data_IF_417260316978
#
_entry.id   IF_417260316978
#
_cell.length_a   1.000
_cell.length_b   1.000
_cell.length_c   1.000
_cell.angle_alpha   90.00
_cell.angle_beta   90.00
_cell.angle_gamma   90.00
#
_symmetry.space_group_name_H-M   'P 1'
#
loop_
_entity.id
_entity.type
_entity.pdbx_description
1 polymer ?
#
# COMPACT_ATOMS: atom_id res chain seq x y z
N UNK A 1 -6.27 17.45 60.79
CA UNK A 1 -4.85 17.62 59.44
C UNK A 1 -5.75 17.83 58.35
N UNK A 2 -5.91 19.09 58.16
CA UNK A 2 -6.73 19.29 56.84
C UNK A 2 -6.11 19.06 55.27
N UNK A 3 -6.39 18.08 54.96
CA UNK A 3 -5.99 17.54 53.03
C UNK A 3 -6.38 18.59 52.20
N UNK A 4 -5.51 19.29 50.95
CA UNK A 4 -6.08 20.08 49.82
C UNK A 4 -7.04 19.85 48.85
N UNK A 5 -7.61 20.82 48.09
CA UNK A 5 -8.24 20.38 47.05
C UNK A 5 -7.95 20.50 46.08
N UNK A 6 -7.94 20.54 44.52
CA UNK A 6 -7.70 20.99 43.11
C UNK A 6 -9.14 20.69 42.14
N UNK A 7 -9.11 21.76 41.74
CA UNK A 7 -10.27 22.07 40.58
C UNK A 7 -9.35 21.22 39.19
N UNK A 8 -9.85 19.91 38.32
CA UNK A 8 -9.56 19.66 37.11
C UNK A 8 -10.56 20.24 36.52
N UNK A 9 -10.51 21.16 35.59
CA UNK A 9 -11.00 21.61 34.20
C UNK A 9 -10.75 20.36 33.30
N UNK A 10 -11.79 19.53 32.73
CA UNK A 10 -11.55 18.73 31.94
C UNK A 10 -12.82 19.73 30.58
N UNK A 11 -12.08 19.61 29.29
CA UNK A 11 -13.34 20.52 28.70
C UNK A 11 -13.91 19.58 27.88
N UNK A 12 -14.82 19.82 27.68
CA UNK A 12 -16.20 19.51 26.91
C UNK A 12 -17.01 18.65 27.53
N UNK A 13 -17.75 19.37 28.27
CA UNK A 13 -19.49 18.99 29.00
C UNK A 13 -19.56 19.07 30.60
N UNK A 14 -20.32 20.00 30.45
CA UNK A 14 -21.09 20.70 31.86
C UNK A 14 -21.14 19.13 32.97
N UNK A 15 -20.34 18.57 34.25
CA UNK A 15 -20.56 18.95 35.36
C UNK A 15 -19.42 18.90 36.12
N UNK A 16 -19.60 19.74 37.19
CA UNK A 16 -18.79 20.46 38.32
C UNK A 16 -19.07 19.27 39.23
N UNK A 17 -17.79 18.13 39.07
CA UNK A 17 -17.87 17.29 39.87
C UNK A 17 -16.73 17.54 41.08
N UNK A 18 -17.72 17.67 41.91
CA UNK A 18 -17.32 18.35 43.68
C UNK A 18 -16.83 17.42 44.17
N UNK A 19 -16.00 16.26 44.71
CA UNK A 19 -15.75 15.17 45.24
C UNK A 19 -15.46 15.64 46.75
N UNK A 20 -16.56 15.40 47.82
CA UNK A 20 -16.40 16.41 49.43
C UNK A 20 -15.75 15.07 50.24
N UNK A 21 -14.58 15.22 50.91
CA UNK A 21 -13.49 14.57 51.97
C UNK A 21 -13.09 15.37 53.16
N UNK A 22 -14.35 16.30 53.39
CA UNK A 22 -14.09 16.23 55.39
C UNK A 22 -15.12 15.67 55.58
N UNK A 23 -15.20 14.63 56.75
CA UNK A 23 -16.13 13.94 57.36
C UNK A 23 -16.97 14.60 57.84
N UNK A 24 -16.82 15.61 58.38
CA UNK A 24 -17.62 16.28 59.22
C UNK A 24 -18.65 17.75 58.15
N UNK A 25 -17.43 18.24 57.35
CA UNK A 25 -18.40 19.19 56.31
C UNK A 25 -19.70 17.84 55.40
N UNK A 26 -19.33 16.74 55.23
CA UNK A 26 -20.28 16.01 54.47
C UNK A 26 -21.24 15.47 55.74
N UNK A 27 -21.29 15.25 57.14
CA UNK A 27 -22.59 15.43 57.51
C UNK A 27 -23.43 16.27 57.65
N UNK A 28 -23.30 17.87 57.03
CA UNK A 28 -23.75 18.81 57.84
C UNK A 28 -24.80 18.65 56.20
N UNK A 29 -25.73 19.48 56.05
CA UNK A 29 -26.61 19.87 55.44
C UNK A 29 -25.88 21.65 54.46
N UNK A 30 -26.02 21.05 52.83
CA UNK A 30 -25.53 21.81 52.15
C UNK A 30 -25.88 23.54 52.35
N UNK A 31 -26.83 24.27 52.94
CA UNK A 31 -27.06 25.54 53.68
C UNK A 31 -26.09 25.79 54.81
N UNK A 32 -25.91 24.55 55.39
CA UNK A 32 -24.74 24.78 56.84
C UNK A 32 -23.43 24.79 56.46
N UNK A 33 -22.92 24.54 54.90
CA UNK A 33 -21.94 24.57 55.11
C UNK A 33 -21.20 25.78 54.45
N UNK A 34 -22.17 26.71 54.00
CA UNK A 34 -21.36 28.01 53.77
C UNK A 34 -20.98 28.88 54.68
N UNK A 35 -21.76 28.59 56.26
CA UNK A 35 -21.34 29.63 57.28
C UNK A 35 -19.90 28.62 57.82
N UNK A 36 -19.53 27.42 57.53
CA UNK A 36 -18.00 26.87 58.07
C UNK A 36 -16.77 27.82 57.93
N UNK A 37 -15.93 28.15 58.90
CA UNK A 37 -14.80 28.83 59.04
C UNK A 37 -13.95 27.87 58.07
N UNK A 38 -14.12 27.48 57.25
CA UNK A 38 -13.17 26.34 56.11
C UNK A 38 -12.65 27.74 55.46
N UNK A 39 -11.03 28.26 55.86
CA UNK A 39 -10.41 29.24 54.92
C UNK A 39 -10.53 28.48 53.97
N UNK A 40 -11.37 29.21 52.97
CA UNK A 40 -11.44 29.97 51.61
C UNK A 40 -10.22 30.55 51.01
N UNK A 41 -9.14 29.79 50.94
CA UNK A 41 -7.67 31.01 50.35
C UNK A 41 -8.63 32.28 49.40
N UNK A 42 -8.52 33.10 49.55
CA UNK A 42 -9.18 34.28 49.49
C UNK A 42 -8.34 34.94 48.18
N UNK A 43 -8.90 34.82 46.55
CA UNK A 43 -8.06 34.53 45.58
C UNK A 43 -7.07 36.03 45.02
N UNK A 44 -6.30 36.78 45.69
CA UNK A 44 -5.19 37.45 45.58
C UNK A 44 -3.88 37.53 46.23
N UNK A 45 -4.28 37.24 47.43
CA UNK A 45 -3.15 37.50 48.64
C UNK A 45 -2.22 36.19 48.47
N UNK A 46 -2.84 34.97 48.41
CA UNK A 46 -2.33 33.59 48.20
C UNK A 46 -1.28 33.81 46.61
N UNK A 47 -1.77 33.88 45.91
CA UNK A 47 -1.76 34.43 44.60
C UNK A 47 -0.68 35.09 44.18
N UNK A 48 -0.77 36.50 44.98
CA UNK A 48 0.72 36.83 45.05
C UNK A 48 1.72 36.68 45.49
N UNK A 49 1.59 36.14 46.89
CA UNK A 49 2.74 35.45 47.48
C UNK A 49 3.53 34.28 46.61
N UNK A 50 2.56 33.31 45.72
CA UNK A 50 2.82 32.25 45.04
C UNK A 50 3.60 33.10 43.41
N UNK A 51 3.36 33.87 42.98
CA UNK A 51 3.76 34.75 42.17
C UNK A 51 4.50 35.02 42.05
N UNK A 52 5.95 35.33 43.30
CA UNK A 52 6.62 36.24 43.73
C UNK A 52 7.88 34.93 44.53
N UNK A 53 7.03 33.84 44.77
CA UNK A 53 8.62 33.32 45.33
C UNK A 53 9.34 32.39 44.16
N UNK A 54 10.79 32.55 44.59
CA UNK A 54 11.57 32.34 43.47
C UNK A 54 11.47 30.92 43.51
N UNK A 55 11.06 30.33 44.40
CA UNK A 55 11.31 28.52 44.09
C UNK A 55 9.84 28.15 42.94
N UNK A 56 8.62 28.86 43.59
CA UNK A 56 7.85 28.42 42.65
C UNK A 56 8.15 29.18 40.88
N UNK A 57 8.75 30.31 40.71
CA UNK A 57 8.97 30.74 39.52
C UNK A 57 9.91 30.17 38.85
N UNK A 58 11.01 29.44 39.40
CA UNK A 58 11.79 28.51 39.23
C UNK A 58 11.20 27.19 38.80
N UNK A 59 9.95 26.47 39.64
CA UNK A 59 9.44 25.73 39.46
C UNK A 59 9.07 25.27 37.91
N UNK A 60 7.94 26.76 37.77
CA UNK A 60 7.49 27.15 36.32
C UNK A 60 7.90 27.55 35.38
N UNK A 61 9.38 27.94 35.57
CA UNK A 61 10.64 28.35 34.15
C UNK A 61 10.68 26.59 33.99
N UNK A 62 11.08 25.55 35.04
CA UNK A 62 11.32 23.86 34.53
C UNK A 62 10.40 23.46 33.78
N UNK A 63 8.90 23.45 34.01
CA UNK A 63 7.88 23.17 33.80
C UNK A 63 7.66 23.40 32.37
N UNK A 64 7.97 24.99 32.02
CA UNK A 64 7.44 25.27 30.67
C UNK A 64 9.21 24.63 29.60
N UNK A 65 9.97 24.49 30.30
CA UNK A 65 11.53 23.85 29.54
C UNK A 65 10.82 22.33 29.26
N UNK A 66 10.22 21.72 30.05
CA UNK A 66 9.84 20.38 29.71
C UNK A 66 8.58 20.37 29.05
N UNK A 67 7.82 20.89 29.02
CA UNK A 67 6.73 21.48 27.79
C UNK A 67 7.09 21.32 26.60
N UNK A 68 7.97 22.67 26.12
CA UNK A 68 8.49 22.76 25.06
C UNK A 68 9.49 21.48 24.39
N UNK A 69 10.26 20.90 24.94
CA UNK A 69 10.93 19.62 24.62
C UNK A 69 10.12 18.45 24.55
N UNK A 70 8.76 18.11 25.12
CA UNK A 70 7.50 17.39 24.90
C UNK A 70 6.91 17.62 23.56
N UNK A 71 6.79 19.09 23.18
CA UNK A 71 6.31 19.45 22.05
C UNK A 71 6.92 19.49 20.91
N UNK A 72 8.13 19.59 21.40
CA UNK A 72 9.51 19.41 20.39
C UNK A 72 9.46 18.18 19.98
N UNK A 73 9.30 16.98 20.37
CA UNK A 73 9.35 15.65 19.94
C UNK A 73 7.86 14.89 19.68
N UNK A 74 6.92 15.73 19.86
CA UNK A 74 5.51 15.42 19.15
C UNK A 74 5.82 15.72 17.98
N UNK A 75 5.96 16.78 18.02
CA UNK A 75 6.39 17.59 16.27
C UNK A 75 7.43 16.70 15.13
N UNK A 76 8.68 16.24 16.15
CA UNK A 76 9.68 15.40 15.51
C UNK A 76 9.08 13.96 15.14
N UNK A 77 8.37 13.56 16.19
CA UNK A 77 7.40 12.64 15.64
C UNK A 77 6.39 12.48 14.80
N UNK A 78 5.46 13.50 14.29
CA UNK A 78 4.52 13.92 13.47
C UNK A 78 5.55 14.02 11.82
N UNK A 79 6.46 14.62 11.80
CA UNK A 79 7.56 14.98 11.07
C UNK A 79 7.73 13.54 10.44
N UNK A 80 8.66 12.56 10.83
CA UNK A 80 9.14 11.29 10.71
C UNK A 80 7.73 10.16 10.34
N UNK A 81 6.21 10.01 10.94
CA UNK A 81 5.38 9.50 10.37
C UNK A 81 4.67 10.09 9.26
N UNK A 82 4.54 11.85 8.95
CA UNK A 82 4.50 12.05 7.44
C UNK A 82 5.32 11.39 6.46
N UNK A 83 6.99 11.45 6.70
CA UNK A 83 7.58 11.20 5.95
C UNK A 83 7.72 9.96 5.80
N UNK A 84 7.92 8.65 6.65
CA UNK A 84 7.10 7.62 6.51
C UNK A 84 6.14 7.06 5.37
N UNK A 85 5.40 7.69 5.82
CA UNK A 85 3.80 7.51 5.63
C UNK A 85 4.10 7.74 3.44
N UNK A 86 4.47 9.06 2.85
CA UNK A 86 5.48 9.82 2.21
C UNK A 86 6.43 8.56 1.29
N UNK A 87 7.18 8.14 2.03
CA UNK A 87 8.09 6.76 1.07
C UNK A 87 6.74 5.60 0.49
N UNK A 88 6.35 5.42 2.01
CA UNK A 88 5.60 3.88 1.52
C UNK A 88 4.56 4.19 0.24
N UNK A 89 3.74 5.19 0.28
CA UNK A 89 3.08 5.57 -1.35
C UNK A 89 4.13 6.01 -2.16
N UNK A 90 5.23 6.11 -1.96
CA UNK A 90 6.27 6.38 -3.14
C UNK A 90 6.86 5.04 -3.84
N UNK A 91 6.90 3.95 -3.07
CA UNK A 91 6.95 3.02 -2.84
C UNK A 91 6.04 2.03 -3.46
N UNK A 92 4.87 2.12 -3.50
CA UNK A 92 3.42 1.83 -3.77
C UNK A 92 3.47 2.05 -5.70
N UNK A 93 3.87 3.52 -5.59
CA UNK A 93 3.94 4.32 -7.23
C UNK A 93 4.88 3.42 -8.00
N UNK A 94 6.14 3.14 -6.99
CA UNK A 94 6.79 2.75 -8.23
C UNK A 94 6.73 1.08 -8.38
N UNK A 95 6.21 0.02 -7.36
CA UNK A 95 5.04 -0.96 -7.82
C UNK A 95 4.17 -1.16 -9.09
N UNK A 96 3.42 0.01 -8.61
CA UNK A 96 2.26 0.29 -10.38
C UNK A 96 2.93 0.88 -11.34
N UNK A 97 3.97 1.49 -10.95
CA UNK A 97 4.63 1.66 -12.61
C UNK A 97 5.59 0.07 -13.12
N UNK A 98 6.17 -0.50 -12.63
CA UNK A 98 6.81 -1.85 -12.42
C UNK A 98 5.49 -2.82 -13.61
N UNK A 99 4.15 -2.70 -12.65
CA UNK A 99 3.24 -3.34 -13.37
C UNK A 99 2.66 -2.77 -14.72
N UNK A 100 3.10 -1.64 -15.14
CA UNK A 100 2.42 -1.06 -16.59
C UNK A 100 3.53 -1.42 -17.32
N UNK A 101 4.56 -1.22 -16.87
CA UNK A 101 5.70 -1.56 -17.64
C UNK A 101 5.89 -3.30 -18.01
N UNK A 102 5.87 -4.27 -17.25
CA UNK A 102 5.37 -5.31 -17.59
C UNK A 102 4.16 -6.04 -18.75
N UNK A 103 3.33 -5.22 -18.45
CA UNK A 103 2.29 -4.88 -19.10
C UNK A 103 2.35 -4.70 -21.22
N UNK A 104 3.83 -3.73 -20.77
CA UNK A 104 4.02 -2.90 -22.12
C UNK A 104 4.80 -4.44 -23.15
N UNK A 105 6.07 -4.91 -21.66
CA UNK A 105 6.37 -5.63 -22.64
C UNK A 105 6.05 -7.31 -23.02
N UNK A 106 5.10 -7.20 -21.84
CA UNK A 106 4.60 -8.65 -22.45
C UNK A 106 3.77 -8.56 -23.87
N UNK A 107 2.90 -7.33 -24.24
CA UNK A 107 2.25 -6.80 -25.26
C UNK A 107 3.59 -7.10 -26.50
N UNK A 108 4.92 -6.45 -26.30
CA UNK A 108 5.91 -6.49 -27.07
C UNK A 108 6.21 -7.82 -27.81
N UNK A 109 6.38 -8.46 -26.22
CA UNK A 109 6.61 -10.33 -26.59
C UNK A 109 5.73 -10.89 -27.52
N UNK A 110 4.42 -10.63 -27.47
CA UNK A 110 2.93 -11.54 -27.75
C UNK A 110 3.42 -10.78 -29.33
N UNK A 111 3.20 -9.24 -29.52
CA UNK A 111 3.34 -8.89 -31.08
C UNK A 111 4.68 -9.68 -31.47
N UNK A 112 5.47 -9.96 -31.10
CA UNK A 112 6.71 -10.32 -31.75
C UNK A 112 6.37 -11.66 -32.26
N UNK A 113 6.06 -12.49 -31.03
CA UNK A 113 5.58 -14.07 -31.20
C UNK A 113 4.49 -14.35 -32.36
N UNK A 114 3.66 -13.16 -32.73
CA UNK A 114 2.38 -13.11 -33.49
C UNK A 114 2.83 -13.02 -35.19
N UNK A 115 3.81 -12.15 -34.98
CA UNK A 115 4.53 -11.50 -36.34
C UNK A 115 5.68 -12.64 -37.23
N UNK A 116 6.45 -13.01 -35.86
CA UNK A 116 7.55 -13.51 -36.48
C UNK A 116 7.32 -15.76 -36.61
N UNK A 117 6.55 -16.14 -35.75
CA UNK A 117 6.99 -17.47 -35.61
C UNK A 117 5.13 -17.93 -35.89
N UNK A 118 4.47 -17.21 -35.16
CA UNK A 118 3.27 -17.29 -34.78
C UNK A 118 2.60 -18.93 -34.21
N UNK A 119 1.28 -19.10 -34.68
CA UNK A 119 0.68 -20.47 -34.97
C UNK A 119 1.65 -21.36 -35.52
N UNK A 120 2.44 -20.91 -36.81
CA UNK A 120 3.11 -22.12 -37.18
C UNK A 120 4.07 -23.05 -36.39
N UNK A 121 4.57 -22.16 -35.51
CA UNK A 121 5.18 -22.33 -34.15
C UNK A 121 4.89 -23.89 -33.59
N UNK A 122 3.53 -23.38 -33.25
CA UNK A 122 2.76 -24.50 -32.53
C UNK A 122 2.73 -25.97 -33.34
N UNK A 123 2.80 -25.84 -35.11
CA UNK A 123 2.80 -26.91 -35.74
C UNK A 123 4.11 -27.68 -35.67
N UNK A 124 5.10 -26.86 -35.19
CA UNK A 124 6.70 -27.55 -35.39
C UNK A 124 7.07 -28.48 -34.71
N UNK A 125 7.52 -29.81 -34.86
CA UNK A 125 7.51 -30.73 -34.32
C UNK A 125 9.08 -30.75 -33.38
N UNK A 126 10.05 -29.92 -34.31
CA UNK A 126 11.59 -29.52 -33.50
C UNK A 126 10.95 -28.36 -32.35
N UNK A 127 9.91 -28.19 -31.65
CA UNK A 127 9.52 -27.51 -30.61
C UNK A 127 10.04 -28.29 -29.87
N UNK A 128 10.67 -27.65 -28.87
CA UNK A 128 10.44 -28.99 -27.39
C UNK A 128 9.42 -28.26 -26.26
N UNK A 129 9.03 -29.94 -26.13
CA UNK A 129 7.59 -29.44 -25.44
C UNK A 129 7.70 -28.55 -24.13
N UNK A 130 8.84 -28.63 -23.58
CA UNK A 130 8.30 -27.55 -22.40
C UNK A 130 8.37 -25.85 -22.98
N UNK A 131 8.84 -25.85 -24.00
CA UNK A 131 9.20 -24.48 -24.78
C UNK A 131 7.69 -24.06 -25.05
N UNK A 132 7.29 -25.10 -25.99
CA UNK A 132 5.90 -25.21 -26.31
C UNK A 132 4.79 -25.06 -25.92
N UNK A 133 4.87 -25.77 -24.43
CA UNK A 133 4.03 -25.51 -23.21
C UNK A 133 4.23 -24.16 -22.65
N UNK A 134 5.29 -23.83 -22.42
CA UNK A 134 5.73 -22.16 -21.56
C UNK A 134 4.73 -21.42 -22.52
N UNK A 135 5.14 -20.94 -23.54
CA UNK A 135 4.60 -20.42 -24.89
C UNK A 135 2.86 -20.41 -24.86
N UNK A 136 2.37 -21.60 -24.63
CA UNK A 136 0.82 -21.54 -24.67
C UNK A 136 0.42 -21.32 -23.58
N UNK A 137 0.96 -21.92 -22.58
CA UNK A 137 0.40 -21.01 -20.95
C UNK A 137 0.40 -19.55 -21.03
N UNK A 138 1.36 -18.82 -21.66
CA UNK A 138 1.34 -17.26 -21.24
C UNK A 138 0.26 -16.71 -22.48
N UNK A 139 0.62 -17.31 -24.07
CA UNK A 139 0.31 -16.76 -24.79
C UNK A 139 -0.41 -16.33 -25.80
N UNK A 140 -1.11 -17.93 -25.60
CA UNK A 140 -1.99 -18.64 -26.26
C UNK A 140 -3.65 -18.68 -25.60
N UNK A 141 -4.61 -18.39 -26.73
CA UNK A 141 -5.94 -18.25 -26.66
C UNK A 141 -6.72 -19.35 -25.62
N UNK A 142 -6.25 -20.10 -25.77
CA UNK A 142 -7.16 -21.40 -25.10
C UNK A 142 -7.39 -21.72 -23.53
N UNK A 143 -6.22 -21.17 -23.15
CA UNK A 143 -6.84 -20.85 -21.40
C UNK A 143 -7.25 -19.75 -21.42
N UNK A 144 -8.84 -18.95 -20.39
CA UNK A 144 -8.66 -17.53 -20.29
C UNK A 144 -7.89 -16.83 -19.19
N UNK A 145 -7.61 -15.88 -19.64
CA UNK A 145 -6.28 -15.15 -19.43
C UNK A 145 -6.28 -14.84 -17.85
N UNK A 146 -7.29 -14.87 -17.14
CA UNK A 146 -7.57 -15.36 -15.36
C UNK A 146 -7.40 -16.65 -14.65
N UNK A 147 -7.25 -17.47 -15.31
CA UNK A 147 -6.87 -19.07 -15.31
C UNK A 147 -5.81 -19.29 -15.55
N UNK A 148 -4.36 -18.72 -16.53
CA UNK A 148 -3.34 -19.00 -17.02
C UNK A 148 -2.52 -19.18 -15.20
N UNK A 149 -1.79 -19.61 -15.43
CA UNK A 149 -0.52 -19.55 -13.86
C UNK A 149 0.77 -18.69 -14.17
N UNK A 150 0.78 -18.50 -15.70
CA UNK A 150 1.71 -17.28 -15.83
C UNK A 150 1.57 -16.24 -15.21
N UNK A 151 0.37 -15.63 -15.51
CA UNK A 151 -0.27 -14.21 -14.56
C UNK A 151 -0.64 -14.23 -13.56
N UNK A 152 -0.22 -15.16 -12.42
CA UNK A 152 -0.81 -15.05 -11.26
C UNK A 152 0.35 -14.32 -10.27
N UNK A 153 1.29 -14.38 -10.46
CA UNK A 153 2.26 -13.48 -9.66
C UNK A 153 1.86 -11.80 -9.96
N UNK A 154 1.20 -11.59 -11.55
CA UNK A 154 0.94 -10.00 -11.92
C UNK A 154 -0.69 -9.92 -10.77
N UNK A 155 -1.14 -10.63 -11.07
CA UNK A 155 -2.87 -10.43 -10.08
C UNK A 155 -2.13 -10.55 -8.65
N UNK A 156 -1.32 -10.96 -7.92
CA UNK A 156 -0.86 -10.81 -6.72
C UNK A 156 -0.34 -9.79 -6.56
N UNK A 157 0.66 -9.35 -7.14
CA UNK A 157 1.05 -7.87 -7.39
C UNK A 157 0.43 -6.78 -7.08
N UNK A 158 -0.75 -6.73 -7.90
CA UNK A 158 -1.76 -5.93 -8.21
C UNK A 158 -2.86 -5.74 -6.80
N UNK A 159 -2.92 -7.02 -6.56
CA UNK A 159 -3.48 -7.33 -5.18
C UNK A 159 -2.84 -6.75 -3.61
N UNK A 160 -1.30 -7.00 -3.86
CA UNK A 160 -0.40 -6.65 -2.89
C UNK A 160 -0.97 -5.21 -2.94
N UNK A 161 -0.37 -4.39 -3.93
CA UNK A 161 -0.32 -2.89 -3.92
C UNK A 161 -1.88 -2.44 -3.80
N UNK A 162 -3.16 -3.35 -3.55
CA UNK A 162 -4.09 -2.87 -2.91
C UNK A 162 -4.15 -3.03 -1.72
N UNK A 163 -3.88 -3.82 -1.49
CA UNK A 163 -3.70 -4.16 0.51
C UNK A 163 -2.87 -2.97 0.96
N UNK A 164 -1.58 -2.94 0.61
CA UNK A 164 -0.62 -1.90 0.93
C UNK A 164 -1.24 -0.88 0.86
N UNK A 165 -1.94 0.01 0.14
CA UNK A 165 -2.55 1.45 -0.15
C UNK A 165 -4.03 1.30 1.07
N UNK A 166 -4.59 -0.23 1.04
CA UNK A 166 -5.60 -0.20 2.34
C UNK A 166 -5.00 0.40 3.76
N UNK A 167 -3.78 -0.79 3.92
CA UNK A 167 -3.34 -0.71 5.26
C UNK A 167 -3.00 0.90 5.42
N UNK A 168 -2.72 1.44 4.38
CA UNK A 168 -1.86 3.21 4.31
C UNK A 168 -3.03 4.04 5.36
N UNK A 169 -4.71 3.26 4.49
CA UNK A 169 -6.01 4.14 5.12
C UNK A 169 -6.58 4.04 5.83
N UNK A 170 -6.59 2.75 6.25
CA UNK A 170 -7.41 2.03 7.78
C UNK A 170 -7.30 3.19 8.71
N UNK A 171 -7.84 3.95 9.17
CA UNK A 171 -8.35 4.85 10.45
C UNK A 171 -8.51 3.59 11.66
N UNK A 172 -8.64 2.10 11.68
CA UNK A 172 -9.04 1.50 13.11
C UNK A 172 -7.20 1.11 13.66
N UNK A 173 -6.54 1.29 12.56
CA UNK A 173 -5.25 1.07 13.19
C UNK A 173 -4.06 1.97 13.89
N UNK A 174 -3.47 1.91 14.70
CA UNK A 174 -2.26 2.69 15.11
C UNK A 174 -1.13 2.71 13.52
N UNK A 175 -1.14 3.88 13.90
CA UNK A 175 -0.07 4.92 12.73
C UNK A 175 0.82 4.07 12.48
N UNK A 176 1.87 3.72 13.68
CA UNK A 176 2.97 2.60 13.52
C UNK A 176 2.58 1.70 12.42
N UNK A 177 1.53 1.16 13.37
CA UNK A 177 1.65 -0.24 12.70
C UNK A 177 0.83 -0.50 11.03
N UNK A 178 0.27 0.47 10.92
CA UNK A 178 -0.33 0.78 9.25
C UNK A 178 0.98 1.08 8.09
N UNK A 179 1.74 2.08 9.33
CA UNK A 179 3.21 1.98 7.79
C UNK A 179 3.85 0.61 8.14
N UNK A 180 4.07 -0.25 9.08
CA UNK A 180 4.88 -1.22 9.24
C UNK A 180 3.99 -2.57 8.46
N UNK A 181 3.01 -2.56 8.80
CA UNK A 181 2.16 -3.60 7.63
C UNK A 181 2.27 -3.22 6.65
N UNK A 182 2.08 -1.62 6.07
CA UNK A 182 2.25 -1.22 4.52
C UNK A 182 3.74 -1.86 3.86
N UNK A 183 4.57 -1.67 4.45
CA UNK A 183 5.99 -1.98 4.84
C UNK A 183 6.47 -2.89 4.17
N UNK A 184 5.59 -4.01 4.72
CA UNK A 184 6.12 -5.65 4.78
C UNK A 184 5.11 -6.08 3.57
N UNK A 185 3.93 -5.64 3.12
CA UNK A 185 3.63 -5.72 1.48
C UNK A 185 4.18 -5.39 0.70
N UNK A 186 4.80 -3.87 0.76
CA UNK A 186 5.83 -3.45 -0.29
C UNK A 186 7.14 -4.61 -0.60
N UNK A 187 7.81 -5.16 0.34
CA UNK A 187 8.87 -5.86 0.70
C UNK A 187 8.05 -7.52 -0.56
N UNK A 188 7.43 -7.59 0.03
CA UNK A 188 6.73 -9.13 -0.54
C UNK A 188 6.27 -8.70 -1.79
N UNK A 189 6.09 -7.56 -2.31
CA UNK A 189 5.48 -7.00 -3.58
C UNK A 189 6.91 -7.13 -4.33
N UNK A 190 7.74 -6.69 -3.96
CA UNK A 190 8.78 -6.90 -4.62
C UNK A 190 10.14 -8.08 -5.15
N UNK A 191 9.19 -9.32 -4.19
CA UNK A 191 9.04 -10.69 -4.63
C UNK A 191 8.37 -10.94 -6.03
N UNK A 192 7.49 -10.22 -6.09
CA UNK A 192 6.74 -10.76 -7.18
C UNK A 192 7.10 -10.48 -8.46
N UNK A 193 7.88 -8.85 -8.27
CA UNK A 193 8.22 -8.17 -9.52
C UNK A 193 9.44 -8.92 -10.18
N UNK A 194 10.65 -9.66 -9.59
CA UNK A 194 11.28 -10.63 -9.86
C UNK A 194 11.31 -11.67 -10.31
N UNK A 195 9.97 -11.87 -9.89
CA UNK A 195 9.36 -13.34 -10.35
C UNK A 195 9.10 -12.84 -11.69
N UNK A 196 8.25 -12.19 -11.90
CA UNK A 196 7.80 -11.33 -13.36
C UNK A 196 8.72 -11.31 -14.17
N UNK A 197 9.43 -10.56 -13.99
CA UNK A 197 10.97 -10.24 -14.82
C UNK A 197 11.91 -11.29 -15.25
N UNK A 198 11.66 -12.63 -14.23
CA UNK A 198 12.47 -13.75 -14.41
C UNK A 198 11.37 -14.70 -15.53
N UNK A 199 10.09 -14.46 -15.28
CA UNK A 199 9.11 -15.53 -15.91
C UNK A 199 8.85 -14.69 -17.32
N UNK A 200 8.94 -13.14 -17.74
CA UNK A 200 9.66 -12.59 -18.95
C UNK A 200 10.74 -12.72 -19.80
N UNK A 201 11.45 -12.72 -18.90
CA UNK A 201 12.72 -12.82 -19.20
C UNK A 201 13.03 -14.57 -19.92
N UNK A 202 12.44 -15.89 -19.19
CA UNK A 202 12.05 -17.08 -20.34
C UNK A 202 10.95 -17.13 -20.81
N UNK A 203 10.26 -16.41 -20.78
CA UNK A 203 9.06 -16.06 -22.06
C UNK A 203 9.85 -15.58 -23.98
N UNK A 204 10.65 -13.97 -23.18
CA UNK A 204 11.74 -13.67 -24.42
C UNK A 204 12.70 -14.54 -25.00
N UNK A 205 13.17 -15.53 -24.19
CA UNK A 205 14.13 -16.41 -24.70
C UNK A 205 13.33 -17.71 -25.38
N UNK A 206 12.39 -17.71 -25.52
CA UNK A 206 11.45 -18.61 -26.41
C UNK A 206 11.12 -18.26 -27.33
N UNK A 207 10.77 -17.06 -27.12
CA UNK A 207 10.43 -16.40 -28.46
C UNK A 207 11.60 -16.15 -29.66
N UNK A 208 12.50 -15.91 -28.88
CA UNK A 208 14.11 -15.81 -29.63
C UNK A 208 14.62 -17.12 -30.66
N UNK A 209 14.37 -18.17 -29.57
CA UNK A 209 14.68 -19.07 -30.03
C UNK A 209 13.79 -19.60 -31.49
N UNK A 210 12.39 -19.43 -31.33
CA UNK A 210 11.63 -19.58 -32.51
C UNK A 210 11.71 -19.13 -32.91
N UNK A 211 11.89 -17.67 -32.85
CA UNK A 211 12.40 -16.96 -34.34
C UNK A 211 13.45 -17.04 -35.50
N UNK A 212 14.32 -17.72 -34.54
CA UNK A 212 15.77 -19.05 -35.09
C UNK A 212 15.54 -19.89 -35.73
N UNK A 213 14.29 -20.75 -35.61
CA UNK A 213 13.68 -21.77 -36.45
C UNK A 213 13.52 -21.35 -37.61
N UNK A 214 14.24 -21.89 -38.53
CA UNK A 214 14.28 -22.28 -40.22
C UNK A 214 12.20 -22.41 -39.92
N UNK A 215 11.44 -21.56 -40.88
CA UNK A 215 10.58 -21.82 -41.07
C UNK A 215 10.36 -23.19 -41.38
N UNK A 216 9.05 -23.71 -41.14
CA UNK A 216 8.94 -25.02 -42.25
C UNK A 216 8.55 -24.37 -43.03
N UNK A 217 9.48 -24.93 -44.38
CA UNK A 217 9.42 -24.12 -45.72
C UNK A 217 8.76 -25.34 -45.92
N UNK A 218 6.56 -24.95 -46.41
CA UNK A 218 6.28 -25.64 -47.21
C UNK A 218 6.35 -26.76 -47.72
N UNK A 219 6.69 -27.94 -47.26
CA UNK A 219 6.49 -29.04 -48.59
C UNK A 219 5.47 -29.58 -48.70
N UNK A 220 4.38 -28.51 -48.96
CA UNK A 220 3.34 -28.67 -49.71
C UNK A 220 3.70 -28.05 -50.88
N UNK A 221 4.14 -27.81 -51.77
CA UNK A 221 4.60 -28.56 -53.26
C UNK A 221 3.44 -29.35 -53.56
N UNK A 222 2.36 -28.94 -53.27
CA UNK A 222 1.13 -29.84 -53.71
C UNK A 222 1.22 -29.49 -55.35
N UNK A 223 2.10 -31.02 -56.11
CA UNK A 223 1.90 -30.53 -57.73
C UNK A 223 0.81 -30.95 -58.90
N UNK A 224 -0.10 -30.61 -58.05
CA UNK A 224 -1.66 -30.21 -58.61
C UNK A 224 -1.01 -28.87 -59.05
N UNK A 225 -0.39 -28.88 -60.24
CA UNK A 225 -0.44 -28.18 -61.41
C UNK A 225 -2.06 -28.11 -61.87
N UNK A 226 -2.82 -27.80 -61.50
CA UNK A 226 -4.32 -27.76 -62.11
C UNK A 226 -4.24 -27.08 -63.20
N UNK A 227 -3.48 -28.13 -64.60
CA UNK A 227 -3.23 -27.55 -65.69
C UNK A 227 -5.17 -26.92 -66.16
N UNK A 228 -4.87 -25.42 -66.48
CA UNK A 228 -6.34 -24.67 -67.01
C UNK A 228 -6.57 -25.20 -68.31
N UNK A 229 -7.13 -25.97 -68.54
CA UNK A 229 -7.77 -26.27 -69.91
C UNK A 229 -9.13 -26.41 -69.93
N UNK A 230 -9.20 -25.30 -70.10
CA UNK A 230 -10.44 -24.31 -70.74
C UNK A 230 -10.39 -23.98 -71.91
N UNK A 231 -10.05 -24.34 -72.83
CA UNK A 231 -11.48 -24.29 -74.13
C UNK A 231 -12.44 -23.62 -74.33
N UNK A 232 -12.15 -23.04 -75.24
CA UNK A 232 -13.02 -22.85 -76.22
C UNK A 232 -14.55 -22.30 -75.55
N UNK A 233 -15.12 -20.99 -75.47
CA UNK A 233 -15.73 -20.21 -75.98
C UNK A 233 -16.00 -19.36 -77.46
N UNK A 234 -16.31 -20.04 -78.36
CA UNK A 234 -16.68 -19.33 -79.62
C UNK A 234 -18.13 -18.39 -79.01
N UNK A 235 -17.32 -17.03 -79.24
CA UNK A 235 -18.67 -15.83 -79.43
C UNK A 235 -18.89 -16.03 -81.51
N UNK A 236 -19.54 -16.30 -81.34
CA UNK A 236 -20.79 -15.80 -82.95
C UNK A 236 -21.33 -14.74 -82.57
N UNK A 237 -20.89 -13.22 -83.22
CA UNK A 237 -21.66 -12.28 -83.79
C UNK A 237 -21.10 -11.97 -85.07
#
# INVERSE_FOLDING_TARGET
>A
MCKYYRDLIQYGDCSKTRIEYCDYASSLPLNQREDLPCHIPGDDSDALIRATDPQHLFALRQMRKVWQKLDNARRRLSDLHTNAIARQRERISDLASHLLYFEELYRELGCRYYAGCGWRAHMNPSVDPRTHHAIVEALHGDIPQGLRDFFQPWRDLDATIYIALRLLEDGSLGLTDRIQCAHEECEGAYILVRNIECSLGELKLHVERLERMEPIVDIFDDGTRVRSDSRDRKTAL
#
